data_IF_241033844651
#
_entry.id   IF_241033844651
#
_cell.length_a   1.000
_cell.length_b   1.000
_cell.length_c   1.000
_cell.angle_alpha   90.00
_cell.angle_beta   90.00
_cell.angle_gamma   90.00
#
_symmetry.space_group_name_H-M   'P 1'
#
loop_
_entity.id
_entity.type
_entity.pdbx_description
1 polymer ?
#
# COMPACT_ATOMS: atom_id res chain seq x y z
N UNK A 1 -22.86 52.83 38.34
CA UNK A 1 -23.23 51.91 36.92
C UNK A 1 -22.17 51.49 36.42
N UNK A 2 -21.95 50.03 37.22
CA UNK A 2 -21.17 49.07 36.59
C UNK A 2 -21.60 48.61 34.91
N UNK A 3 -21.08 48.30 34.07
CA UNK A 3 -21.09 47.70 33.07
C UNK A 3 -20.27 46.25 32.58
N UNK A 4 -21.00 45.49 33.02
CA UNK A 4 -20.37 43.67 32.78
C UNK A 4 -20.42 43.83 31.47
N UNK A 5 -19.02 43.60 30.55
CA UNK A 5 -19.34 43.21 29.47
C UNK A 5 -18.52 41.81 29.25
N UNK A 6 -19.72 40.89 29.19
CA UNK A 6 -19.57 39.38 29.28
C UNK A 6 -18.67 39.05 27.70
N UNK A 7 -17.84 38.54 27.63
CA UNK A 7 -17.18 38.23 26.77
C UNK A 7 -17.46 36.78 26.52
N UNK A 8 -17.99 36.62 25.40
CA UNK A 8 -18.54 35.39 24.79
C UNK A 8 -17.23 34.73 23.68
N UNK A 9 -16.55 34.01 24.50
CA UNK A 9 -16.14 32.82 23.82
C UNK A 9 -16.52 31.92 23.03
N UNK A 10 -16.31 31.97 21.70
CA UNK A 10 -16.88 31.21 20.84
C UNK A 10 -16.02 30.21 21.15
N UNK A 11 -16.07 29.12 21.25
CA UNK A 11 -15.09 27.83 20.95
C UNK A 11 -15.31 27.43 19.70
N UNK A 12 -14.23 27.71 18.78
CA UNK A 12 -14.13 27.03 17.25
C UNK A 12 -14.04 25.52 17.97
N UNK A 13 -15.37 24.65 17.39
CA UNK A 13 -14.67 23.59 17.49
C UNK A 13 -14.07 22.82 16.09
N UNK A 14 -12.68 23.12 16.19
CA UNK A 14 -12.18 22.34 14.59
C UNK A 14 -12.58 20.99 13.96
N UNK A 15 -13.39 20.91 13.74
CA UNK A 15 -13.73 19.21 12.90
C UNK A 15 -12.46 19.26 12.32
N UNK A 16 -11.33 18.79 12.95
CA UNK A 16 -10.17 17.68 12.29
C UNK A 16 -10.85 17.02 11.09
N UNK A 17 -10.66 17.57 9.73
CA UNK A 17 -10.76 17.34 8.77
C UNK A 17 -9.71 15.19 8.67
N UNK A 18 -10.16 14.59 8.03
CA UNK A 18 -9.26 13.30 7.44
C UNK A 18 -7.94 13.99 7.76
N UNK A 19 -7.05 13.40 8.01
CA UNK A 19 -5.57 13.31 7.99
C UNK A 19 -5.31 12.65 6.33
N UNK A 20 -4.17 12.48 6.04
CA UNK A 20 -3.74 12.24 5.11
C UNK A 20 -3.49 11.28 4.57
N UNK A 21 -4.49 10.18 5.67
CA UNK A 21 -4.53 8.31 5.49
C UNK A 21 -6.13 8.22 5.31
N UNK A 22 -6.82 9.44 5.58
CA UNK A 22 -8.30 9.45 5.57
C UNK A 22 -9.16 8.77 6.76
N UNK A 23 -10.21 8.68 6.30
CA UNK A 23 -11.05 7.82 7.37
C UNK A 23 -10.75 6.54 8.04
N UNK A 24 -9.58 5.99 7.32
CA UNK A 24 -9.43 4.28 7.93
C UNK A 24 -8.28 4.50 8.72
N UNK A 25 -8.96 3.71 10.32
CA UNK A 25 -9.43 3.70 11.45
C UNK A 25 -8.38 2.66 11.63
N UNK A 26 -7.94 1.62 10.75
CA UNK A 26 -7.20 0.41 10.72
C UNK A 26 -5.64 1.02 10.02
N UNK A 27 -5.93 1.72 8.90
CA UNK A 27 -4.58 2.35 8.27
C UNK A 27 -3.81 3.10 9.15
N UNK A 28 -3.14 2.71 9.70
CA UNK A 28 -1.93 3.42 10.46
C UNK A 28 -0.58 3.07 9.69
N UNK A 29 0.29 4.14 9.44
CA UNK A 29 1.69 3.80 9.32
C UNK A 29 2.45 3.30 9.91
N UNK A 30 3.31 2.41 10.03
CA UNK A 30 4.22 2.14 11.09
C UNK A 30 5.25 2.48 10.35
N UNK A 31 5.91 1.96 11.79
CA UNK A 31 7.43 2.90 12.11
C UNK A 31 8.23 2.55 10.69
N UNK A 32 8.80 3.86 10.00
CA UNK A 32 9.82 3.94 8.98
C UNK A 32 8.81 4.11 8.18
N UNK A 33 7.32 4.23 7.38
CA UNK A 33 6.84 4.00 6.38
C UNK A 33 6.74 5.31 5.75
N UNK A 34 5.96 6.76 6.97
CA UNK A 34 6.58 8.00 6.63
C UNK A 34 7.59 8.12 5.58
N UNK A 35 8.81 7.98 6.15
CA UNK A 35 10.33 8.22 5.61
C UNK A 35 10.09 7.72 4.65
N UNK A 36 9.85 6.42 4.72
CA UNK A 36 10.30 5.71 3.37
C UNK A 36 9.42 6.22 1.72
N UNK A 37 8.30 6.58 2.35
CA UNK A 37 7.08 7.02 1.32
C UNK A 37 7.07 8.27 1.36
N UNK A 38 8.03 9.68 1.66
CA UNK A 38 7.91 10.92 1.65
C UNK A 38 8.34 11.29 0.29
N UNK A 39 9.38 10.39 -0.75
CA UNK A 39 9.70 11.52 -2.13
C UNK A 39 9.58 10.16 -3.05
N UNK A 40 8.88 9.22 -2.59
CA UNK A 40 8.06 7.96 -3.81
C UNK A 40 6.98 8.47 -4.35
N UNK A 41 7.00 8.31 -5.27
CA UNK A 41 6.14 8.83 -6.78
C UNK A 41 4.59 7.47 -6.71
N UNK A 42 3.39 7.79 -6.52
CA UNK A 42 2.55 6.90 -6.90
C UNK A 42 3.38 6.02 -8.37
N UNK A 43 2.45 5.18 -8.14
CA UNK A 43 2.61 3.95 -9.89
C UNK A 43 1.83 4.65 -10.70
N UNK A 44 2.67 5.08 -12.41
CA UNK A 44 2.65 5.19 -13.54
C UNK A 44 2.63 4.15 -14.40
N UNK A 45 1.16 3.77 -15.32
CA UNK A 45 1.63 2.73 -16.11
C UNK A 45 2.99 3.33 -17.07
N UNK A 46 2.97 4.37 -17.24
CA UNK A 46 3.75 5.00 -18.09
C UNK A 46 5.47 4.69 -17.71
N UNK A 47 5.46 4.05 -16.00
CA UNK A 47 6.46 3.53 -15.93
C UNK A 47 7.14 2.02 -16.48
N UNK A 48 6.10 1.29 -16.55
CA UNK A 48 6.10 0.05 -17.41
C UNK A 48 6.59 0.24 -19.05
N UNK A 49 6.12 0.86 -19.89
CA UNK A 49 6.17 1.20 -20.93
C UNK A 49 7.20 2.74 -21.24
N UNK A 50 7.75 3.37 -20.51
CA UNK A 50 8.73 3.98 -20.94
C UNK A 50 9.94 4.65 -19.80
N UNK A 51 10.48 2.96 -19.28
CA UNK A 51 11.23 2.86 -17.63
C UNK A 51 12.10 3.87 -17.69
N UNK A 52 12.90 4.33 -18.70
CA UNK A 52 14.19 4.72 -18.70
C UNK A 52 13.54 6.22 -18.29
N UNK A 53 12.35 6.97 -18.22
CA UNK A 53 11.59 8.13 -17.83
C UNK A 53 11.86 8.53 -16.01
N UNK A 54 11.67 7.01 -15.49
CA UNK A 54 11.45 6.70 -13.75
C UNK A 54 12.88 6.30 -13.84
N UNK A 55 14.12 6.33 -14.28
CA UNK A 55 15.04 5.39 -13.48
C UNK A 55 15.34 6.21 -12.39
N UNK A 56 16.13 5.57 -11.12
CA UNK A 56 16.63 6.35 -9.96
C UNK A 56 15.17 6.89 -9.08
N UNK A 57 13.87 7.02 -9.67
CA UNK A 57 13.02 7.63 -8.98
C UNK A 57 12.48 6.65 -8.04
N UNK A 58 12.34 6.94 -6.59
CA UNK A 58 11.15 6.15 -5.93
C UNK A 58 9.94 5.81 -6.35
N UNK A 59 9.73 4.61 -6.11
CA UNK A 59 8.01 4.28 -6.42
C UNK A 59 7.55 4.02 -5.14
N UNK A 60 6.16 4.02 -5.21
CA UNK A 60 5.38 3.29 -4.13
C UNK A 60 4.20 2.63 -4.86
N UNK A 61 4.35 1.44 -4.72
CA UNK A 61 4.04 0.67 -5.31
C UNK A 61 2.99 -0.11 -4.48
N UNK A 62 1.18 -0.44 -4.68
CA UNK A 62 0.53 -1.58 -3.71
C UNK A 62 0.35 -2.34 -5.17
N UNK A 63 0.53 -3.73 -4.42
CA UNK A 63 0.84 -4.60 -5.60
C UNK A 63 0.04 -5.69 -4.81
N UNK A 64 -1.02 -6.89 -5.28
CA UNK A 64 -1.22 -8.20 -4.95
C UNK A 64 -0.51 -9.22 -5.87
N UNK A 65 0.02 -9.78 -4.63
CA UNK A 65 0.79 -10.88 -5.30
C UNK A 65 0.05 -12.02 -6.21
N UNK A 66 0.83 -12.14 -7.37
CA UNK A 66 0.25 -13.40 -8.02
C UNK A 66 1.09 -14.12 -8.42
N UNK A 67 2.42 -14.34 -8.17
CA UNK A 67 3.34 -15.07 -8.44
C UNK A 67 4.45 -14.77 -7.60
N UNK A 68 5.17 -15.81 -6.60
CA UNK A 68 5.96 -15.90 -5.90
C UNK A 68 7.13 -16.77 -6.76
N UNK A 69 8.29 -16.54 -6.93
CA UNK A 69 9.52 -17.53 -7.46
C UNK A 69 10.23 -17.94 -6.79
N UNK A 70 10.96 -18.72 -6.89
CA UNK A 70 12.00 -19.13 -6.27
C UNK A 70 12.64 -18.02 -5.35
N UNK A 71 13.72 -17.89 -4.01
CA UNK A 71 14.43 -17.14 -3.64
C UNK A 71 15.50 -16.86 -4.55
N UNK A 72 16.56 -15.77 -5.03
CA UNK A 72 17.45 -15.54 -5.23
C UNK A 72 18.99 -15.77 -4.55
N UNK A 73 19.92 -16.07 -5.06
CA UNK A 73 20.97 -16.33 -4.53
C UNK A 73 21.52 -15.68 -3.35
N UNK A 74 20.68 -13.87 -3.30
CA UNK A 74 20.76 -13.00 -2.24
C UNK A 74 20.20 -13.06 -0.77
N UNK A 75 19.21 -14.34 -0.73
CA UNK A 75 18.23 -13.95 0.01
C UNK A 75 17.03 -12.76 -0.70
N UNK A 76 16.87 -12.59 -1.81
CA UNK A 76 16.18 -12.03 -2.11
C UNK A 76 14.76 -12.64 -2.90
N UNK A 77 13.79 -12.58 -2.76
CA UNK A 77 12.45 -13.08 -3.35
C UNK A 77 12.09 -12.22 -4.38
N UNK A 78 11.78 -12.91 -5.92
CA UNK A 78 11.61 -12.79 -7.09
C UNK A 78 9.73 -12.41 -7.00
N UNK A 79 9.04 -12.12 -7.29
CA UNK A 79 7.55 -11.51 -6.69
C UNK A 79 6.81 -10.91 -8.11
N UNK A 80 5.97 -11.11 -8.85
CA UNK A 80 4.86 -10.92 -9.43
C UNK A 80 3.97 -10.45 -9.06
N UNK A 81 3.47 -8.68 -9.22
CA UNK A 81 2.51 -8.09 -8.41
C UNK A 81 1.82 -7.14 -9.57
N UNK A 82 0.39 -7.41 -9.34
CA UNK A 82 -0.86 -6.44 -10.13
C UNK A 82 -1.26 -5.97 -9.13
N UNK A 83 -0.58 -4.68 -9.65
CA UNK A 83 -0.69 -3.34 -9.00
C UNK A 83 -2.10 -2.89 -9.16
N UNK A 84 -1.88 -2.79 -8.22
CA UNK A 84 -3.91 -1.72 -7.52
C UNK A 84 -3.40 -0.65 -7.15
N UNK A 85 -4.96 0.18 -7.04
CA UNK A 85 -4.47 1.86 -6.07
C UNK A 85 -5.27 1.18 -4.70
N UNK A 86 -4.51 2.09 -3.29
CA UNK A 86 -5.06 2.38 -2.57
C UNK A 86 -6.51 2.73 -2.68
N UNK A 87 -7.47 2.02 -1.93
CA UNK A 87 -8.86 3.20 -1.31
C UNK A 87 -8.48 4.42 -0.64
N UNK A 88 -9.43 5.16 -0.44
CA UNK A 88 -8.79 6.45 0.28
C UNK A 88 -9.84 6.06 1.39
N UNK A 89 -10.79 4.91 1.84
CA UNK A 89 -11.50 4.31 2.50
C UNK A 89 -11.11 2.74 2.78
N UNK A 90 -11.02 2.45 4.08
CA UNK A 90 -10.70 1.22 4.49
C UNK A 90 -12.42 0.63 4.40
N UNK A 91 -12.76 -0.78 4.32
CA UNK A 91 -13.89 -1.46 4.23
C UNK A 91 -14.41 -1.63 5.98
N UNK A 92 -15.46 -1.50 6.88
CA UNK A 92 -15.45 -2.53 7.70
C UNK A 92 -16.87 -3.00 8.38
N UNK A 93 -16.79 -4.29 8.51
CA UNK A 93 -18.03 -5.10 8.67
C UNK A 93 -18.80 -4.82 9.58
N UNK A 94 -18.12 -3.44 11.10
CA UNK A 94 -19.13 -2.80 11.65
C UNK A 94 -18.13 -1.64 12.14
N UNK A 95 -19.29 -0.68 12.00
CA UNK A 95 -18.59 0.82 12.33
C UNK A 95 -17.74 1.25 13.98
N UNK A 96 -18.53 0.21 14.71
CA UNK A 96 -18.33 -0.28 16.29
C UNK A 96 -17.22 -1.02 16.46
N UNK A 97 -16.48 -1.72 15.85
CA UNK A 97 -15.25 -2.75 15.97
C UNK A 97 -14.20 -2.57 14.42
N UNK A 98 -13.23 -2.09 14.98
CA UNK A 98 -12.10 -1.63 14.12
C UNK A 98 -11.18 -2.83 13.62
N UNK A 99 -11.20 -3.57 14.67
CA UNK A 99 -10.74 -5.12 13.94
C UNK A 99 -11.33 -6.16 12.91
N UNK A 100 -12.45 -5.50 12.67
CA UNK A 100 -13.35 -5.68 11.16
C UNK A 100 -13.36 -5.12 10.06
N UNK A 101 -12.54 -3.87 10.30
CA UNK A 101 -11.52 -2.75 9.11
C UNK A 101 -10.50 -3.69 8.11
N UNK A 102 -11.07 -3.90 6.68
CA UNK A 102 -9.87 -4.25 6.13
C UNK A 102 -9.31 -2.87 5.12
N UNK A 103 -7.94 -3.14 4.97
CA UNK A 103 -7.69 -2.20 3.22
C UNK A 103 -8.07 -2.75 2.12
N UNK A 104 -8.45 -1.35 1.49
CA UNK A 104 -9.45 -1.69 0.55
C UNK A 104 -8.43 -1.10 -1.13
N UNK A 105 -8.35 -1.43 -1.91
CA UNK A 105 -7.86 -1.17 -2.88
C UNK A 105 -8.69 -1.88 -4.24
N UNK A 106 -8.52 -0.67 -5.63
CA UNK A 106 -9.16 -0.88 -6.58
C UNK A 106 -9.22 -2.71 -6.76
N UNK A 107 -10.24 -2.65 -7.35
CA UNK A 107 -11.03 -3.94 -8.03
C UNK A 107 -9.98 -4.23 -9.60
N UNK A 108 -9.52 -2.99 -10.74
CA UNK A 108 -9.02 -2.74 -11.13
C UNK A 108 -7.53 -3.21 -11.47
N UNK A 109 -6.75 -3.73 -12.30
CA UNK A 109 -5.37 -3.90 -11.93
C UNK A 109 -4.80 -2.83 -12.82
N UNK A 110 -3.90 -2.32 -12.59
CA UNK A 110 -3.01 -0.86 -13.25
C UNK A 110 -1.83 -2.02 -14.00
N UNK A 111 -1.68 -2.46 -14.20
CA UNK A 111 -0.92 -3.37 -14.75
C UNK A 111 0.23 -4.48 -13.74
N UNK A 112 0.77 -5.43 -14.35
CA UNK A 112 1.80 -5.71 -13.72
C UNK A 112 3.39 -5.34 -13.79
N UNK A 113 3.66 -5.71 -12.79
CA UNK A 113 5.15 -5.51 -12.22
C UNK A 113 6.28 -6.80 -11.23
N UNK A 114 7.10 -6.69 -12.01
CA UNK A 114 8.25 -7.79 -11.45
C UNK A 114 8.78 -7.00 -10.13
N UNK A 115 9.52 -7.76 -8.87
CA UNK A 115 9.61 -6.84 -8.32
C UNK A 115 11.30 -7.93 -7.25
N UNK A 116 11.98 -7.72 -7.02
CA UNK A 116 13.13 -8.18 -6.44
C UNK A 116 13.26 -7.55 -5.06
N UNK A 117 12.80 -8.05 -4.08
CA UNK A 117 12.85 -7.68 -2.36
C UNK A 117 13.18 -9.10 -1.64
N UNK A 118 14.65 -8.09 -0.54
CA UNK A 118 14.75 -8.91 0.78
C UNK A 118 13.46 -8.98 1.66
N UNK A 119 12.82 -10.27 1.79
CA UNK A 119 11.96 -10.18 2.81
C UNK A 119 12.30 -10.21 4.33
N UNK A 120 11.78 -9.84 5.26
CA UNK A 120 11.88 -10.74 6.67
C UNK A 120 11.96 -11.85 6.89
N UNK A 121 12.05 -12.86 8.03
CA UNK A 121 12.28 -14.27 8.11
C UNK A 121 10.72 -14.35 8.14
N UNK A 122 10.13 -13.72 8.82
CA UNK A 122 8.47 -13.76 8.82
C UNK A 122 7.76 -13.82 8.09
N UNK A 123 8.01 -12.94 7.06
CA UNK A 123 7.31 -12.70 5.92
C UNK A 123 7.56 -13.52 4.65
N UNK A 124 9.51 -14.44 4.79
CA UNK A 124 9.68 -15.21 3.71
C UNK A 124 9.08 -16.98 3.99
N UNK A 125 8.90 -17.28 5.43
CA UNK A 125 8.81 -18.55 5.98
C UNK A 125 7.58 -19.19 6.89
N UNK A 126 7.13 -17.90 7.08
CA UNK A 126 6.10 -17.66 8.96
C UNK A 126 4.50 -18.31 8.39
N UNK A 127 3.71 -18.27 8.93
CA UNK A 127 2.52 -18.88 9.14
C UNK A 127 1.77 -17.69 7.74
N UNK A 128 2.04 -16.77 7.83
CA UNK A 128 1.34 -15.69 7.50
C UNK A 128 2.54 -14.91 5.84
N UNK A 129 3.32 -15.92 5.46
CA UNK A 129 4.29 -16.01 4.53
C UNK A 129 3.98 -15.13 3.53
N UNK A 130 4.74 -13.87 2.75
CA UNK A 130 4.03 -13.39 1.52
C UNK A 130 3.95 -14.65 -0.10
N UNK A 131 2.93 -14.45 0.08
CA UNK A 131 2.62 -15.47 -1.48
C UNK A 131 1.47 -15.08 -1.93
N UNK A 132 0.91 -15.80 -3.48
CA UNK A 132 -0.01 -15.41 -4.45
C UNK A 132 -1.19 -15.02 -3.08
N UNK A 133 -2.25 -14.04 -3.37
CA UNK A 133 -3.03 -13.22 -2.68
C UNK A 133 -2.44 -12.64 -1.76
N UNK A 134 -1.35 -12.35 -1.53
CA UNK A 134 -0.99 -11.50 -0.80
C UNK A 134 -0.87 -9.93 -1.17
N UNK A 135 -1.08 -8.86 -0.43
CA UNK A 135 -1.08 -7.46 -0.56
C UNK A 135 0.25 -6.84 -0.45
N UNK A 136 1.16 -6.25 -0.92
CA UNK A 136 1.83 -5.59 -0.37
C UNK A 136 1.72 -4.21 -0.78
N UNK A 137 2.47 -3.29 -0.23
CA UNK A 137 3.07 -1.94 -0.86
C UNK A 137 4.66 -2.07 -0.77
N UNK A 138 5.07 -1.55 -1.78
CA UNK A 138 6.56 -1.47 -2.05
C UNK A 138 7.12 -0.46 -2.15
N UNK A 139 8.29 0.12 -1.73
CA UNK A 139 9.24 0.86 -2.08
C UNK A 139 10.10 0.85 -2.57
N UNK A 140 10.77 1.19 -3.74
CA UNK A 140 12.02 0.47 -4.53
C UNK A 140 11.96 1.64 -5.96
N UNK A 141 13.36 1.10 -6.19
CA UNK A 141 13.35 1.85 -7.93
C UNK A 141 13.37 0.78 -9.14
N UNK A 142 13.20 1.31 -10.35
CA UNK A 142 13.33 0.66 -11.38
C UNK A 142 14.74 0.29 -11.87
N UNK A 143 14.74 -1.02 -11.99
CA UNK A 143 16.42 -1.90 -12.00
C UNK A 143 16.39 -1.37 -14.15
N UNK A 144 17.45 -1.21 -14.17
CA UNK A 144 18.08 -1.94 -15.73
C UNK A 144 17.61 -2.98 -16.27
N UNK A 145 17.28 -3.93 -15.54
CA UNK A 145 17.10 -5.16 -16.23
C UNK A 145 15.70 -5.53 -16.27
N UNK A 146 15.40 -6.37 -17.33
CA UNK A 146 13.91 -7.11 -17.53
C UNK A 146 13.42 -8.38 -16.76
N UNK A 147 12.41 -8.61 -16.27
CA UNK A 147 11.61 -9.87 -16.42
C UNK A 147 12.01 -10.80 -17.71
N UNK A 148 12.32 -11.98 -17.54
CA UNK A 148 12.80 -12.66 -18.23
C UNK A 148 10.97 -13.19 -19.06
N UNK A 149 10.43 -13.23 -18.35
CA UNK A 149 9.05 -13.83 -18.58
C UNK A 149 7.83 -12.93 -19.06
N UNK A 150 7.91 -11.73 -18.12
CA UNK A 150 7.33 -10.73 -18.70
C UNK A 150 7.13 -9.57 -19.23
N UNK A 151 8.74 -9.58 -20.08
CA UNK A 151 9.34 -8.47 -20.49
C UNK A 151 9.66 -7.32 -19.75
N UNK A 152 8.95 -6.62 -18.85
CA UNK A 152 8.55 -5.61 -18.35
C UNK A 152 9.95 -5.16 -16.81
N UNK A 153 10.03 -3.94 -16.92
CA UNK A 153 10.92 -3.47 -16.05
C UNK A 153 11.30 -4.16 -14.45
N UNK A 154 12.01 -4.66 -13.91
CA UNK A 154 12.23 -5.26 -12.52
C UNK A 154 12.38 -4.16 -11.44
N UNK A 155 11.55 -4.07 -10.45
CA UNK A 155 11.42 -2.92 -9.14
C UNK A 155 12.51 -3.79 -7.98
N UNK A 156 13.67 -2.86 -7.64
CA UNK A 156 14.06 -3.38 -6.72
C UNK A 156 13.85 -2.48 -5.27
N UNK A 157 12.77 -3.68 -5.00
CA UNK A 157 12.48 -3.08 -3.67
C UNK A 157 13.21 -2.87 -2.48
N UNK A 158 13.32 -1.47 -1.70
CA UNK A 158 13.99 -1.44 -0.23
C UNK A 158 13.02 -1.35 0.76
N UNK A 159 12.25 -1.37 0.78
CA UNK A 159 10.99 -1.24 1.87
C UNK A 159 10.07 -2.00 1.13
N UNK A 160 9.36 -2.78 2.25
CA UNK A 160 7.84 -3.10 2.41
C UNK A 160 7.00 -3.41 3.71
N UNK A 161 5.78 -3.18 2.88
CA UNK A 161 4.45 -3.34 4.05
C UNK A 161 3.70 -4.91 3.61
N UNK A 162 3.55 -5.53 4.62
CA UNK A 162 2.67 -6.90 4.06
C UNK A 162 1.17 -6.86 4.76
N UNK A 163 0.39 -7.14 3.85
CA UNK A 163 -0.80 -7.57 4.57
C UNK A 163 -1.15 -9.29 4.01
N UNK A 164 -1.20 -10.13 4.72
CA UNK A 164 -1.43 -11.47 4.22
C UNK A 164 -3.31 -11.45 3.96
N UNK A 165 -3.35 -12.85 2.88
CA UNK A 165 -4.69 -12.75 2.34
C UNK A 165 -5.74 -12.69 3.67
N UNK A 166 -6.91 -12.00 3.41
CA UNK A 166 -7.96 -11.75 3.76
C UNK A 166 -7.86 -10.42 4.99
N UNK A 167 -6.57 -9.89 4.70
CA UNK A 167 -6.38 -8.39 5.22
C UNK A 167 -6.41 -7.44 4.66
N UNK A 168 -7.40 -7.43 3.73
CA UNK A 168 -7.54 -6.01 3.02
C UNK A 168 -8.46 -7.36 1.75
N UNK A 169 -9.52 -5.93 1.08
CA UNK A 169 -10.39 -6.59 0.32
C UNK A 169 -10.73 -5.38 -1.45
N UNK A 170 -10.99 -6.17 -2.21
CA UNK A 170 -11.56 -5.06 -3.47
C UNK A 170 -12.39 -4.27 -3.07
N UNK A 171 -12.73 -3.61 -3.68
CA UNK A 171 -13.88 -2.34 -3.77
C UNK A 171 -15.32 -3.35 -4.16
N UNK A 172 -14.99 -4.25 -5.30
CA UNK A 172 -16.01 -5.25 -5.37
C UNK A 172 -17.02 -5.96 -3.89
N UNK A 173 -15.83 -6.31 -3.57
CA UNK A 173 -16.52 -7.11 -1.94
C UNK A 173 -16.53 -6.01 -1.01
N UNK A 174 -16.93 -4.88 -0.97
CA UNK A 174 -17.46 -3.56 -0.21
C UNK A 174 -18.58 -4.19 -0.34
N UNK A 175 -19.53 -4.50 -1.07
CA UNK A 175 -21.26 -4.97 -0.76
C UNK A 175 -21.15 -6.61 0.52
N UNK A 176 -20.44 -6.93 0.32
CA UNK A 176 -20.43 -8.36 1.36
C UNK A 176 -20.07 -8.41 2.70
N UNK A 177 -19.54 -6.88 2.84
CA UNK A 177 -18.97 -6.18 4.22
C UNK A 177 -19.48 -5.72 4.95
N UNK A 178 -20.52 -4.94 3.72
CA UNK A 178 -21.70 -3.94 4.36
C UNK A 178 -23.14 -4.47 4.39
N UNK A 179 -23.16 -5.44 4.82
CA UNK A 179 -24.77 -5.80 5.35
C UNK A 179 -25.37 -5.49 6.81
#
# INVERSE_FOLDING_TARGET
>A
MKRWLGMLTLALVACSGPGPYGYARTYRPIAGEEAATRNAKAFDSAMLTEPGRFADVPLNIFGVVRQRGSASTKGHVYLTLSVRRLDDRNLCASANDERTCRLTVSDVSFGEVAVLIELSPEDDEGEHAVGPGSLLRIIGVLGSDFDSVGGGPIVHGTWYRHWPRGQFVTRAQATELRQ
#
